data_IF_843035996464
#
_entry.id   IF_843035996464
#
_cell.length_a   1.000
_cell.length_b   1.000
_cell.length_c   1.000
_cell.angle_alpha   90.00
_cell.angle_beta   90.00
_cell.angle_gamma   90.00
#
_symmetry.space_group_name_H-M   'P 1'
#
loop_
_entity.id
_entity.type
_entity.pdbx_description
1 polymer ?
#
# COMPACT_ATOMS: atom_id res chain seq x y z
N UNK A 1 -6.52 17.50 8.24
CA UNK A 1 -6.18 16.98 7.02
C UNK A 1 -6.21 15.77 6.86
N UNK A 2 -6.67 15.14 5.38
CA UNK A 2 -6.90 14.15 5.45
C UNK A 2 -5.32 13.17 4.51
N UNK A 3 -4.68 12.24 4.94
CA UNK A 3 -3.62 11.49 4.59
C UNK A 3 -3.63 10.58 3.70
N UNK A 4 -2.86 10.50 2.64
CA UNK A 4 -2.55 9.09 1.98
C UNK A 4 -2.15 8.36 1.95
N UNK A 5 -2.72 7.26 2.12
CA UNK A 5 -2.22 5.74 2.61
C UNK A 5 -1.67 5.02 1.30
N UNK A 6 -0.58 4.24 1.91
CA UNK A 6 0.19 3.66 1.20
C UNK A 6 0.07 2.15 1.77
N UNK A 7 0.11 1.29 1.27
CA UNK A 7 0.03 0.16 1.53
C UNK A 7 0.91 -0.90 1.02
N UNK A 8 1.88 -1.62 1.29
CA UNK A 8 2.53 -2.64 0.79
C UNK A 8 2.00 -4.10 1.14
N UNK A 9 1.08 -4.55 -0.44
CA UNK A 9 0.62 -5.97 -0.24
C UNK A 9 -0.81 -6.02 -0.84
N UNK A 10 -1.22 -6.19 -1.67
CA UNK A 10 -2.70 -5.79 -2.12
C UNK A 10 -3.41 -7.10 -2.08
N UNK A 11 -3.08 -7.95 -1.07
CA UNK A 11 -3.81 -9.63 -1.56
C UNK A 11 -5.15 -9.48 -0.43
N UNK A 12 -5.44 -9.91 0.37
CA UNK A 12 -6.76 -9.69 0.97
C UNK A 12 -7.08 -9.20 1.79
N UNK A 13 -6.08 -8.80 2.80
CA UNK A 13 -5.65 -7.80 4.20
C UNK A 13 -5.32 -6.44 3.12
N UNK A 14 -4.68 -6.00 2.56
CA UNK A 14 -5.06 -4.91 1.53
C UNK A 14 -6.29 -4.49 1.41
N UNK A 15 -7.00 -5.21 0.77
CA UNK A 15 -8.42 -5.32 0.47
C UNK A 15 -9.41 -4.53 1.46
N UNK A 16 -9.04 -5.90 2.31
CA UNK A 16 -10.02 -5.07 3.41
C UNK A 16 -9.95 -3.84 4.02
N UNK A 17 -8.35 -3.29 4.70
CA UNK A 17 -7.95 -1.66 4.81
C UNK A 17 -8.55 -0.82 3.69
N UNK A 18 -8.33 -0.94 2.57
CA UNK A 18 -9.02 -0.75 1.94
C UNK A 18 -10.46 -0.27 1.43
N UNK A 19 -11.18 -0.70 1.82
CA UNK A 19 -12.73 -0.98 2.26
C UNK A 19 -12.57 -0.49 3.64
N UNK A 20 -12.07 -0.52 4.66
CA UNK A 20 -12.26 0.11 6.02
C UNK A 20 -11.90 1.46 5.51
N UNK A 21 -10.38 1.79 4.89
CA UNK A 21 -10.09 3.20 4.84
C UNK A 21 -10.89 4.39 3.89
N UNK A 22 -11.82 3.53 3.18
CA UNK A 22 -13.00 4.31 1.97
C UNK A 22 -14.26 4.71 2.86
N UNK A 23 -14.26 4.25 4.46
CA UNK A 23 -15.30 5.00 4.98
C UNK A 23 -14.76 5.82 5.83
N UNK A 24 -13.41 5.94 6.28
CA UNK A 24 -12.38 7.08 6.52
C UNK A 24 -11.95 8.21 5.42
N UNK A 25 -13.13 9.05 4.36
CA UNK A 25 -12.95 9.61 3.63
C UNK A 25 -12.41 10.92 3.98
N UNK A 26 -12.76 11.11 5.14
CA UNK A 26 -12.47 12.48 5.80
C UNK A 26 -11.43 12.62 6.83
N UNK A 27 -10.30 11.58 6.37
CA UNK A 27 -9.07 11.00 7.22
C UNK A 27 -7.97 10.59 6.19
N UNK A 28 -8.59 9.66 5.12
CA UNK A 28 -7.76 9.26 3.95
C UNK A 28 -8.70 9.77 2.74
N UNK A 29 -7.48 10.88 2.57
CA UNK A 29 -7.84 11.00 0.91
C UNK A 29 -7.12 10.30 0.22
N UNK A 30 -6.96 9.42 -0.23
CA UNK A 30 -6.24 8.54 -1.45
C UNK A 30 -5.70 7.49 -1.06
N UNK A 31 -5.84 6.18 -1.76
CA UNK A 31 -5.20 5.37 -0.98
C UNK A 31 -4.41 4.33 -2.25
N UNK A 32 -2.86 4.32 -2.17
CA UNK A 32 -1.74 3.63 -2.85
C UNK A 32 -1.60 2.20 -2.97
N UNK A 33 -1.70 1.16 -3.61
CA UNK A 33 -1.24 -0.14 -3.05
C UNK A 33 -0.02 -0.44 -4.02
N UNK A 34 0.96 -1.39 -3.30
CA UNK A 34 1.94 -1.86 -4.37
C UNK A 34 2.17 -3.55 -4.13
N UNK A 35 1.86 -3.84 -5.37
CA UNK A 35 1.37 -5.58 -5.33
C UNK A 35 1.93 -6.35 -6.64
N UNK A 36 3.06 -7.23 -7.06
CA UNK A 36 3.05 -7.44 -8.14
C UNK A 36 2.17 -7.98 -9.27
N UNK A 37 1.16 -8.24 -8.84
CA UNK A 37 -0.38 -9.03 -9.30
C UNK A 37 -1.20 -7.65 -9.69
N UNK A 38 -0.74 -7.60 -11.16
CA UNK A 38 -1.56 -6.31 -11.50
C UNK A 38 -3.21 -6.62 -11.02
N UNK A 39 -3.72 -5.68 -10.65
CA UNK A 39 -5.17 -5.63 -10.64
C UNK A 39 -5.41 -6.41 -9.45
N UNK A 40 -4.77 -6.32 -8.23
CA UNK A 40 -4.64 -7.24 -6.93
C UNK A 40 -6.44 -6.87 -6.45
N UNK A 41 -6.36 -7.69 -5.14
CA UNK A 41 -7.63 -7.62 -4.70
C UNK A 41 -8.18 -5.84 -4.06
N UNK A 42 -6.73 -5.19 -3.51
CA UNK A 42 -6.97 -3.99 -3.18
C UNK A 42 -7.26 -2.88 -3.82
N UNK A 43 -6.43 -3.68 -5.49
CA UNK A 43 -6.56 -2.19 -6.27
C UNK A 43 -8.64 -2.48 -7.00
N UNK A 44 -8.88 -3.71 -6.99
CA UNK A 44 -10.20 -3.87 -7.30
C UNK A 44 -11.17 -3.70 -6.31
N UNK A 45 -11.18 -3.20 -5.00
CA UNK A 45 -12.12 -2.29 -3.94
C UNK A 45 -11.66 -0.86 -4.09
N UNK A 46 -10.77 -0.44 -5.20
CA UNK A 46 -11.09 1.19 -5.24
C UNK A 46 -8.71 1.80 -5.36
N UNK A 47 -8.60 0.86 -4.70
CA UNK A 47 -6.92 1.75 -4.81
C UNK A 47 -6.70 2.23 -5.60
N UNK A 48 -5.48 2.77 -5.48
CA UNK A 48 -4.46 3.13 -7.07
C UNK A 48 -3.22 2.38 -6.11
N UNK A 49 -2.75 1.57 -7.96
CA UNK A 49 -2.31 0.26 -8.22
C UNK A 49 -0.59 1.09 -8.45
N UNK A 50 0.83 0.83 -7.62
CA UNK A 50 2.03 0.46 -8.40
C UNK A 50 2.03 -1.02 -8.28
N UNK A 51 2.13 -1.46 -9.58
CA UNK A 51 2.71 -3.20 -10.05
C UNK A 51 4.27 -3.09 -9.74
N UNK A 52 4.72 -3.79 -8.59
CA UNK A 52 6.07 -3.72 -8.32
C UNK A 52 5.98 -5.17 -7.89
N UNK A 53 7.32 -5.32 -7.74
CA UNK A 53 7.53 -6.66 -6.61
C UNK A 53 7.98 -6.02 -4.94
N UNK A 54 8.43 -6.52 -3.99
CA UNK A 54 8.07 -6.31 -2.75
C UNK A 54 9.41 -5.48 -2.25
N UNK A 55 10.29 -6.49 -3.01
CA UNK A 55 11.88 -6.23 -3.12
C UNK A 55 12.29 -4.95 -3.98
N UNK A 56 11.18 -4.69 -4.79
CA UNK A 56 11.74 -3.53 -5.63
C UNK A 56 12.00 -2.48 -4.73
N UNK A 57 13.17 -1.59 -4.12
CA UNK A 57 13.36 -0.40 -3.37
C UNK A 57 12.84 0.84 -4.04
N UNK A 58 12.70 0.91 -5.70
CA UNK A 58 12.38 1.89 -6.60
C UNK A 58 11.11 1.72 -6.18
N UNK A 59 10.28 0.81 -6.55
CA UNK A 59 8.58 1.10 -6.29
C UNK A 59 8.25 1.41 -4.95
N UNK A 60 8.81 1.17 -4.08
CA UNK A 60 8.47 0.95 -2.66
C UNK A 60 8.71 2.41 -1.89
N UNK A 61 9.66 3.06 -3.02
CA UNK A 61 9.95 4.59 -2.74
C UNK A 61 9.16 5.33 -3.57
N UNK A 62 8.93 5.28 -4.59
CA UNK A 62 7.55 5.55 -5.43
C UNK A 62 6.11 5.53 -4.40
N UNK A 63 5.73 4.77 -3.94
CA UNK A 63 5.10 4.55 -2.87
C UNK A 63 4.93 5.63 -1.60
N UNK A 64 6.44 5.57 -1.01
CA UNK A 64 6.41 6.47 -0.28
C UNK A 64 6.27 7.95 -0.11
N UNK A 65 6.45 8.29 -1.58
CA UNK A 65 6.40 9.72 -1.97
C UNK A 65 4.87 9.88 -2.39
N UNK A 66 4.36 9.22 -2.64
CA UNK A 66 2.89 8.86 -3.10
C UNK A 66 2.08 8.71 -1.51
N UNK A 67 2.53 8.51 -0.04
CA UNK A 67 2.07 8.23 0.82
C UNK A 67 2.46 9.08 1.97
N UNK A 68 1.18 9.59 2.98
CA UNK A 68 1.61 9.89 4.01
C UNK A 68 1.53 8.83 4.89
N UNK A 69 1.29 7.23 5.08
CA UNK A 69 1.06 6.54 6.09
C UNK A 69 1.77 5.56 5.22
N UNK A 70 2.27 4.39 5.63
CA UNK A 70 2.25 3.28 4.99
C UNK A 70 2.51 2.05 6.16
N UNK A 71 1.54 1.56 5.16
CA UNK A 71 0.71 0.24 6.15
C UNK A 71 1.65 -1.28 5.79
N UNK A 72 1.89 -2.54 6.05
CA UNK A 72 2.26 -3.48 5.62
C UNK A 72 1.57 -4.65 5.94
N UNK A 73 1.27 -5.01 4.59
CA UNK A 73 0.49 -6.13 4.66
C UNK A 73 0.47 -7.04 4.15
N UNK A 74 2.12 -7.63 4.35
CA UNK A 74 2.71 -8.95 3.57
C UNK A 74 2.63 -10.02 4.85
N UNK A 75 2.32 -11.45 4.48
CA UNK A 75 2.32 -12.48 5.27
C UNK A 75 3.87 -12.75 5.33
N UNK A 76 4.42 -12.84 3.89
CA UNK A 76 5.97 -13.54 4.18
C UNK A 76 6.23 -12.49 3.02
N UNK A 77 6.64 -11.26 3.74
CA UNK A 77 7.26 -10.12 2.83
C UNK A 77 8.30 -9.78 3.18
N UNK A 78 8.86 -9.17 2.25
CA UNK A 78 10.75 -8.95 2.59
C UNK A 78 11.01 -7.78 4.17
N UNK A 79 11.06 -8.59 4.75
CA UNK A 79 11.28 -7.69 5.75
C UNK A 79 13.10 -6.89 5.79
N UNK A 80 13.65 -6.80 5.05
CA UNK A 80 14.54 -6.43 5.20
C UNK A 80 14.95 -4.92 4.44
N UNK A 81 13.55 -4.86 3.31
CA UNK A 81 13.21 -3.43 2.76
C UNK A 81 12.56 -3.05 3.60
N UNK A 82 11.67 -3.36 4.90
CA UNK A 82 11.22 -2.59 5.30
C UNK A 82 12.04 -2.25 6.32
N UNK A 83 13.08 -2.98 7.07
CA UNK A 83 13.63 -2.35 7.62
C UNK A 83 14.53 -0.85 7.37
N UNK A 84 15.02 -1.05 6.62
CA UNK A 84 15.21 0.14 5.67
C UNK A 84 14.31 1.60 5.52
N UNK A 85 12.75 1.04 5.09
CA UNK A 85 11.93 2.35 5.38
C UNK A 85 12.00 2.63 6.75
N UNK A 86 12.38 1.60 7.58
CA UNK A 86 11.82 2.31 9.04
C UNK A 86 13.58 3.06 9.89
N UNK A 87 14.15 2.52 9.41
CA UNK A 87 15.45 3.64 9.53
C UNK A 87 15.42 5.00 9.03
#
# INVERSE_FOLDING_TARGET
>A
MAKRLGIIGGGQLGMMITEAAKNLSEHISEITVLDPTENCPAAQAGAKQIVGNFKDELAILKLAEQSDIITYEIESGNTDVLSKLKA
#
